data_IF_542204300554
#
_entry.id   IF_542204300554
#
_cell.length_a   1.000
_cell.length_b   1.000
_cell.length_c   1.000
_cell.angle_alpha   90.00
_cell.angle_beta   90.00
_cell.angle_gamma   90.00
#
_symmetry.space_group_name_H-M   'P 1'
#
loop_
_entity.id
_entity.type
_entity.pdbx_description
1 polymer ?
#
# COMPACT_ATOMS: atom_id res chain seq x y z
N UNK A 1 19.11 6.56 8.77
CA UNK A 1 18.21 5.76 8.47
C UNK A 1 18.54 4.76 9.02
N UNK A 2 18.94 3.86 7.82
CA UNK A 2 19.09 2.41 7.65
C UNK A 2 19.94 1.98 8.96
N UNK A 3 21.15 2.76 9.83
CA UNK A 3 21.76 2.18 10.87
C UNK A 3 20.62 1.35 12.27
N UNK A 4 19.51 2.53 12.42
CA UNK A 4 18.34 2.10 13.55
C UNK A 4 17.65 0.69 13.12
N UNK A 5 17.29 1.08 11.85
CA UNK A 5 16.48 -0.30 10.98
C UNK A 5 17.12 -1.55 11.40
N UNK A 6 18.25 -1.89 11.03
CA UNK A 6 19.47 -3.00 10.89
C UNK A 6 19.37 -3.11 12.63
N UNK A 7 19.81 -2.33 13.47
CA UNK A 7 20.23 -3.05 15.06
C UNK A 7 18.82 -3.58 15.51
N UNK A 8 17.33 -2.68 14.92
CA UNK A 8 15.99 -3.62 15.35
C UNK A 8 16.11 -4.81 14.82
N UNK A 9 16.39 -4.92 13.11
CA UNK A 9 16.16 -6.28 12.69
C UNK A 9 17.45 -7.18 12.88
N UNK A 10 18.47 -7.13 13.41
CA UNK A 10 19.15 -8.14 14.27
C UNK A 10 18.76 -8.13 15.51
N UNK A 11 17.93 -7.17 16.41
CA UNK A 11 17.13 -7.23 17.53
C UNK A 11 16.13 -8.26 17.50
N UNK A 12 15.21 -8.32 16.65
CA UNK A 12 14.31 -8.97 16.34
C UNK A 12 14.23 -10.36 15.57
N UNK A 13 15.60 -10.37 14.85
CA UNK A 13 15.96 -12.38 13.95
C UNK A 13 15.98 -13.07 15.15
N UNK A 14 17.16 -11.57 16.29
CA UNK A 14 17.68 -12.91 17.30
C UNK A 14 16.91 -13.58 18.27
N UNK A 15 15.51 -12.60 18.41
CA UNK A 15 14.65 -13.19 19.45
C UNK A 15 13.45 -14.36 18.76
N UNK A 16 13.40 -14.27 17.28
CA UNK A 16 12.17 -14.86 16.49
C UNK A 16 12.82 -15.49 15.39
N UNK A 17 13.34 -16.51 15.95
CA UNK A 17 13.97 -17.84 14.58
C UNK A 17 13.14 -18.11 13.25
N UNK A 18 13.33 -18.23 12.33
CA UNK A 18 12.48 -18.91 11.27
C UNK A 18 11.29 -18.12 10.44
N UNK A 19 11.44 -16.08 10.53
CA UNK A 19 10.81 -15.34 10.45
C UNK A 19 11.93 -14.61 9.92
N UNK A 20 11.25 -13.76 8.71
CA UNK A 20 11.64 -12.53 7.28
C UNK A 20 11.30 -11.43 7.85
N UNK A 21 11.63 -10.24 8.02
CA UNK A 21 11.10 -9.09 7.79
C UNK A 21 11.61 -8.18 6.55
N UNK A 22 10.15 -7.66 6.33
CA UNK A 22 10.26 -6.85 5.36
C UNK A 22 9.32 -5.38 5.78
N UNK A 23 10.44 -4.38 5.29
CA UNK A 23 9.90 -3.05 5.62
C UNK A 23 8.59 -2.51 4.80
N UNK A 24 8.00 -1.83 4.87
CA UNK A 24 7.00 -0.92 4.54
C UNK A 24 7.19 0.44 3.85
N UNK A 25 7.81 1.13 3.68
CA UNK A 25 7.67 2.65 3.49
C UNK A 25 6.70 2.94 3.33
N UNK A 26 5.63 2.81 2.63
CA UNK A 26 4.36 3.76 2.63
C UNK A 26 3.42 3.16 3.75
N UNK A 27 3.33 2.75 4.79
CA UNK A 27 3.25 2.83 6.25
C UNK A 27 4.40 3.92 7.21
N UNK A 28 5.36 4.29 6.29
CA UNK A 28 6.48 5.00 7.28
C UNK A 28 5.50 6.49 7.60
N UNK A 29 6.07 6.82 8.71
CA UNK A 29 5.56 8.18 9.06
C UNK A 29 6.81 8.72 9.69
N UNK A 30 7.50 9.89 10.07
CA UNK A 30 8.06 10.57 11.17
C UNK A 30 7.70 12.04 11.61
N UNK A 31 8.42 12.31 12.69
CA UNK A 31 7.99 13.77 13.08
C UNK A 31 9.18 14.71 12.70
N UNK A 32 9.22 15.92 11.88
CA UNK A 32 10.48 16.81 11.77
C UNK A 32 10.47 17.98 12.49
N UNK A 33 11.31 18.25 13.02
CA UNK A 33 11.33 19.49 13.71
C UNK A 33 12.08 20.70 12.52
N UNK A 34 11.45 21.65 12.14
CA UNK A 34 11.83 22.55 11.30
C UNK A 34 11.62 24.11 12.05
N UNK A 35 13.10 24.71 11.29
CA UNK A 35 12.94 25.86 11.77
C UNK A 35 12.19 26.79 10.66
N UNK A 36 11.08 28.09 10.82
CA UNK A 36 10.80 28.63 9.98
C UNK A 36 11.21 30.04 10.59
N UNK A 37 11.29 31.57 9.67
CA UNK A 37 11.79 32.76 10.11
C UNK A 37 10.67 33.36 11.41
N UNK A 38 9.29 32.53 11.36
CA UNK A 38 8.37 32.79 12.38
C UNK A 38 8.64 31.72 13.43
N UNK A 39 9.41 31.03 13.72
CA UNK A 39 9.68 30.09 14.94
C UNK A 39 9.70 28.49 14.20
N UNK A 40 10.02 27.58 15.37
CA UNK A 40 9.95 26.74 15.66
C UNK A 40 8.52 25.90 15.19
N UNK A 41 8.47 24.47 14.38
CA UNK A 41 7.04 23.91 14.35
C UNK A 41 8.08 22.22 14.40
N UNK A 42 6.71 20.92 14.41
CA UNK A 42 6.85 20.28 13.98
C UNK A 42 6.08 19.57 12.89
N UNK A 43 6.67 18.71 12.01
CA UNK A 43 5.46 18.33 10.63
C UNK A 43 5.53 16.67 11.37
N UNK A 44 4.77 16.54 10.89
CA UNK A 44 3.87 15.22 11.16
C UNK A 44 3.66 14.60 9.57
N UNK A 45 4.87 14.22 8.98
CA UNK A 45 4.63 13.66 7.58
C UNK A 45 5.06 11.81 7.33
N UNK A 46 4.81 11.63 6.19
CA UNK A 46 4.81 10.21 5.73
C UNK A 46 6.84 9.97 5.40
N UNK A 47 7.18 8.75 5.05
CA UNK A 47 8.42 8.74 4.96
C UNK A 47 9.00 9.07 3.90
N UNK A 48 8.15 9.18 2.48
CA UNK A 48 8.75 9.78 1.32
C UNK A 48 8.39 11.34 1.52
N UNK A 49 7.81 11.88 2.22
CA UNK A 49 8.01 12.99 2.89
C UNK A 49 9.11 13.86 3.36
N UNK A 50 9.49 12.98 3.92
CA UNK A 50 10.54 13.53 5.23
C UNK A 50 11.83 12.94 4.12
N UNK A 51 12.54 12.13 3.02
CA UNK A 51 13.32 12.10 2.28
C UNK A 51 13.39 13.65 1.89
N UNK A 52 11.99 13.90 0.98
CA UNK A 52 12.16 14.88 -0.09
C UNK A 52 12.40 15.93 0.94
N UNK A 53 12.18 16.45 2.13
CA UNK A 53 12.69 17.64 2.97
C UNK A 53 13.51 17.17 3.60
N UNK A 54 14.36 16.38 3.94
CA UNK A 54 15.60 16.14 4.63
C UNK A 54 16.91 16.44 3.05
N UNK A 55 16.52 16.70 1.99
CA UNK A 55 17.19 16.76 1.01
C UNK A 55 17.80 18.83 0.86
N UNK A 56 16.65 19.37 1.57
CA UNK A 56 16.80 20.45 1.08
C UNK A 56 17.92 21.62 2.71
N UNK A 57 18.19 20.72 3.37
CA UNK A 57 19.03 21.01 4.40
C UNK A 57 20.32 21.51 3.91
N UNK A 58 20.52 20.29 2.31
CA UNK A 58 22.54 20.37 2.00
C UNK A 58 22.39 21.55 0.64
N UNK A 59 21.11 21.79 0.23
CA UNK A 59 20.91 22.72 -1.10
C UNK A 59 19.30 23.45 -0.78
N UNK A 60 19.11 24.92 -1.81
CA UNK A 60 18.21 25.29 -1.18
C UNK A 60 16.97 25.46 -2.69
N UNK A 61 17.19 24.53 -3.81
CA UNK A 61 16.55 24.28 -4.98
C UNK A 61 16.72 22.74 -5.35
N UNK A 62 15.80 22.32 -6.17
CA UNK A 62 15.95 20.89 -6.67
C UNK A 62 14.61 21.06 -7.70
N UNK A 63 15.02 20.35 -8.95
CA UNK A 63 13.85 19.79 -9.81
C UNK A 63 13.32 18.34 -9.49
N UNK A 64 12.37 18.46 -10.09
CA UNK A 64 11.30 17.31 -9.93
C UNK A 64 12.78 15.41 -10.28
N UNK A 65 13.61 15.64 -11.20
CA UNK A 65 14.27 14.72 -11.61
C UNK A 65 15.52 14.59 -10.72
N UNK A 66 15.84 15.12 -9.76
CA UNK A 66 16.67 15.59 -9.13
C UNK A 66 16.66 15.03 -7.49
N UNK A 67 14.90 14.98 -7.14
CA UNK A 67 14.18 14.80 -6.30
C UNK A 67 14.08 13.38 -6.57
N UNK A 68 14.03 12.78 -7.15
CA UNK A 68 13.52 11.71 -8.18
C UNK A 68 14.77 11.03 -7.82
N UNK A 69 16.02 11.07 -8.60
CA UNK A 69 17.50 10.41 -8.57
C UNK A 69 17.93 9.96 -7.19
N UNK A 70 17.57 11.80 -6.27
CA UNK A 70 18.12 11.23 -4.68
C UNK A 70 17.73 10.03 -3.87
N UNK A 71 16.26 10.49 -3.96
CA UNK A 71 15.18 10.06 -3.43
C UNK A 71 14.95 8.26 -3.78
N UNK A 72 14.77 8.25 -4.68
CA UNK A 72 14.56 6.93 -5.49
C UNK A 72 13.17 6.25 -5.35
N UNK A 73 12.10 7.53 -5.15
CA UNK A 73 10.64 6.86 -4.97
C UNK A 73 10.55 7.00 -6.59
N UNK A 74 9.31 6.00 -6.55
CA UNK A 74 8.60 6.24 -7.77
C UNK A 74 7.83 7.44 -8.41
N UNK A 75 7.72 7.33 -10.02
CA UNK A 75 7.11 8.44 -10.23
C UNK A 75 5.63 8.98 -9.28
N UNK A 76 4.93 8.57 -9.70
CA UNK A 76 3.10 8.36 -8.97
C UNK A 76 3.25 8.85 -7.68
N UNK A 77 4.38 8.26 -7.25
CA UNK A 77 4.32 8.30 -5.64
C UNK A 77 5.33 9.69 -5.13
N UNK A 78 6.09 9.89 -6.38
CA UNK A 78 6.90 11.29 -6.28
C UNK A 78 6.02 12.36 -6.03
N UNK A 79 5.44 12.28 -7.16
CA UNK A 79 4.35 13.56 -8.23
C UNK A 79 2.84 13.30 -7.10
N UNK A 80 3.07 12.57 -6.06
CA UNK A 80 1.64 12.66 -4.71
C UNK A 80 2.46 13.16 -3.84
N UNK A 81 3.68 13.16 -3.55
CA UNK A 81 4.52 13.10 -2.38
C UNK A 81 4.00 14.77 -2.79
N UNK A 82 5.39 15.33 -3.94
CA UNK A 82 5.38 17.24 -4.18
C UNK A 82 4.21 17.41 -3.89
N UNK A 83 3.25 17.00 -5.02
CA UNK A 83 2.11 18.11 -4.78
C UNK A 83 1.47 18.56 -2.92
N UNK A 84 1.98 17.22 -2.39
CA UNK A 84 1.10 17.51 -0.62
C UNK A 84 1.61 18.47 -0.22
N UNK A 85 3.07 18.38 -0.64
CA UNK A 85 4.67 19.24 0.26
C UNK A 85 4.01 21.51 -0.43
N UNK A 86 3.75 21.16 -1.56
CA UNK A 86 3.87 22.37 -2.40
C UNK A 86 2.27 22.94 -2.88
N UNK A 87 1.48 22.14 -3.18
CA UNK A 87 0.08 22.23 -3.81
C UNK A 87 -0.97 22.53 -2.54
N UNK A 88 -0.80 21.50 -1.43
CA UNK A 88 -1.94 21.50 -0.89
C UNK A 88 -2.33 22.70 0.49
N UNK A 89 -2.52 22.34 1.42
CA UNK A 89 -3.27 23.88 2.45
C UNK A 89 -1.66 23.67 3.08
N UNK A 90 -0.81 23.10 3.37
CA UNK A 90 0.42 23.80 3.87
C UNK A 90 1.29 23.68 3.26
N UNK A 91 1.88 24.45 2.52
CA UNK A 91 2.76 24.87 1.14
C UNK A 91 4.42 25.15 2.13
N UNK A 92 4.84 23.30 2.56
CA UNK A 92 5.93 23.80 3.76
C UNK A 92 7.04 23.86 2.18
N UNK A 93 6.92 23.53 1.01
CA UNK A 93 7.50 24.09 -0.48
C UNK A 93 7.04 24.86 -1.58
N UNK A 94 7.77 25.96 -2.00
CA UNK A 94 7.25 26.60 -3.24
C UNK A 94 7.89 25.89 -4.71
N UNK A 95 6.34 25.66 -5.07
CA UNK A 95 7.00 25.37 -6.72
C UNK A 95 6.73 26.50 -7.71
N UNK A 96 7.70 26.10 -8.62
CA UNK A 96 8.12 27.36 -10.01
C UNK A 96 7.71 26.24 -11.28
N UNK A 97 7.16 26.28 -12.10
CA UNK A 97 5.93 27.35 -12.05
C UNK A 97 4.90 26.86 -10.95
N UNK A 98 4.22 27.82 -11.10
CA UNK A 98 3.15 27.59 -9.86
C UNK A 98 1.72 27.01 -10.41
N UNK A 99 1.61 25.84 -10.25
CA UNK A 99 0.35 25.26 -10.63
C UNK A 99 -0.29 23.90 -9.87
N UNK A 100 -1.31 23.26 -10.15
CA UNK A 100 -1.93 22.25 -9.26
C UNK A 100 -1.09 20.78 -9.14
N UNK A 101 -1.02 20.64 -11.04
CA UNK A 101 0.10 19.51 -11.24
C UNK A 101 1.43 19.33 -10.98
N UNK A 102 2.12 18.43 -11.17
CA UNK A 102 3.48 18.58 -11.16
C UNK A 102 3.94 17.81 -12.39
N UNK A 103 4.78 18.30 -13.16
CA UNK A 103 5.44 18.26 -14.72
C UNK A 103 6.62 18.13 -14.45
N UNK A 104 7.55 17.49 -14.96
CA UNK A 104 9.01 17.34 -15.14
C UNK A 104 9.89 18.16 -14.50
N UNK A 105 9.61 19.26 -15.38
CA UNK A 105 10.31 20.87 -15.70
C UNK A 105 10.29 21.52 -14.36
N UNK A 106 9.21 21.19 -13.51
CA UNK A 106 8.92 22.29 -12.33
C UNK A 106 9.98 22.02 -11.05
N UNK A 107 10.17 23.08 -10.48
CA UNK A 107 11.50 23.01 -9.54
C UNK A 107 10.73 23.52 -8.07
N UNK A 108 11.11 22.94 -6.94
CA UNK A 108 10.81 23.27 -5.53
C UNK A 108 11.93 23.66 -4.88
N UNK A 109 11.73 24.94 -3.99
CA UNK A 109 12.06 25.56 -3.11
C UNK A 109 11.74 25.34 -1.57
N UNK A 110 12.16 25.29 -0.48
CA UNK A 110 11.93 25.75 0.76
C UNK A 110 11.47 26.75 1.42
N UNK A 111 10.20 26.62 1.54
CA UNK A 111 9.40 27.88 1.90
C UNK A 111 9.38 28.17 3.09
N UNK A 112 10.74 29.24 3.21
CA UNK A 112 11.17 30.01 4.76
C UNK A 112 10.19 31.03 5.48
N UNK A 113 9.01 31.92 4.55
CA UNK A 113 7.81 32.23 4.88
C UNK A 113 6.68 31.47 5.68
N UNK A 114 6.82 30.24 5.65
CA UNK A 114 5.93 29.10 5.95
C UNK A 114 5.29 29.96 7.01
N UNK A 115 3.53 30.17 7.09
CA UNK A 115 3.23 30.46 8.06
C UNK A 115 1.77 29.67 8.68
N UNK A 116 1.56 29.16 9.87
CA UNK A 116 0.51 28.01 10.03
C UNK A 116 0.18 28.26 11.44
N UNK A 117 -0.61 28.49 12.26
CA UNK A 117 -1.31 28.45 13.93
C UNK A 117 -0.73 27.41 14.53
N UNK A 118 -0.90 26.11 14.08
CA UNK A 118 -0.39 25.23 15.29
C UNK A 118 1.16 25.09 14.93
N UNK A 119 1.27 24.59 16.19
CA UNK A 119 2.88 23.91 16.39
C UNK A 119 2.83 23.13 15.90
N UNK A 120 2.46 22.18 15.75
CA UNK A 120 2.21 20.44 15.47
C UNK A 120 1.35 20.34 14.21
N UNK A 121 1.60 19.96 13.09
CA UNK A 121 1.06 20.37 12.17
C UNK A 121 1.47 19.13 10.75
N UNK A 122 0.26 18.09 10.49
CA UNK A 122 -0.08 17.00 10.05
C UNK A 122 -0.14 17.56 8.82
N UNK A 123 1.06 16.32 7.73
CA UNK A 123 0.55 17.37 6.06
C UNK A 123 0.20 15.60 5.69
N UNK A 124 -1.16 15.52 5.45
CA UNK A 124 -1.57 14.44 4.85
C UNK A 124 -0.95 14.27 3.57
N UNK A 125 -0.68 13.06 3.11
CA UNK A 125 -0.61 12.38 1.84
C UNK A 125 -1.78 12.95 0.94
N UNK A 126 -1.77 13.57 -0.14
CA UNK A 126 -2.82 13.50 -1.40
C UNK A 126 -3.11 12.05 -1.36
N UNK A 127 -4.13 11.63 -0.99
CA UNK A 127 -5.01 10.35 -1.33
C UNK A 127 -5.32 10.43 -3.18
N UNK A 128 -4.47 9.58 -4.00
CA UNK A 128 -5.26 9.44 -4.85
C UNK A 128 -6.35 8.65 -4.86
N UNK A 129 -7.42 9.13 -5.48
CA UNK A 129 -8.96 8.49 -6.18
C UNK A 129 -8.44 7.35 -6.59
N UNK A 130 -8.62 6.00 -5.97
CA UNK A 130 -8.33 4.65 -5.93
C UNK A 130 -8.05 5.01 -7.83
N UNK A 131 -7.25 4.18 -8.58
CA UNK A 131 -7.52 4.40 -10.33
C UNK A 131 -8.26 3.13 -10.42
N UNK A 132 -8.89 3.17 -11.70
CA UNK A 132 -9.78 2.50 -11.78
C UNK A 132 -9.13 0.81 -12.13
N UNK A 133 -7.53 0.81 -12.37
CA UNK A 133 -6.83 -0.19 -12.20
C UNK A 133 -6.63 -0.73 -10.73
N UNK A 134 -6.32 0.08 -9.59
CA UNK A 134 -6.50 -0.46 -8.40
C UNK A 134 -7.88 -1.07 -7.97
N UNK A 135 -8.34 -0.41 -8.42
CA UNK A 135 -10.16 -0.94 -7.72
C UNK A 135 -10.23 -2.48 -8.67
N UNK A 136 -9.92 -2.68 -10.03
CA UNK A 136 -10.29 -3.61 -10.62
C UNK A 136 -9.71 -4.83 -9.85
N UNK A 137 -7.42 -4.53 -9.58
CA UNK A 137 -7.07 -5.63 -9.13
C UNK A 137 -7.48 -5.79 -7.80
N UNK A 138 -7.74 -4.84 -6.73
CA UNK A 138 -8.18 -5.46 -5.76
C UNK A 138 -9.26 -6.45 -5.57
N UNK A 139 -10.57 -5.58 -6.72
CA UNK A 139 -11.76 -6.77 -6.84
C UNK A 139 -11.23 -8.21 -7.63
N UNK A 140 -10.51 -8.23 -8.15
CA UNK A 140 -9.66 -9.36 -8.94
C UNK A 140 -9.25 -10.85 -7.84
N UNK A 141 -8.79 -9.93 -6.95
CA UNK A 141 -7.71 -10.70 -6.06
C UNK A 141 -8.98 -11.02 -5.20
N UNK A 142 -9.86 -10.54 -4.56
CA UNK A 142 -10.96 -10.79 -3.67
C UNK A 142 -12.21 -11.80 -4.82
N UNK A 143 -12.09 -11.61 -5.91
CA UNK A 143 -12.68 -12.89 -7.03
C UNK A 143 -11.67 -14.10 -6.57
N UNK A 144 -10.68 -14.02 -6.61
CA UNK A 144 -9.54 -15.28 -6.58
C UNK A 144 -10.15 -16.33 -5.33
N UNK A 145 -9.73 -15.21 -3.97
CA UNK A 145 -10.07 -15.32 -2.89
C UNK A 145 -11.35 -16.65 -2.53
N UNK A 146 -12.21 -15.74 -3.31
CA UNK A 146 -13.51 -16.15 -2.89
C UNK A 146 -13.97 -17.67 -4.02
N UNK A 147 -13.14 -17.87 -5.28
CA UNK A 147 -12.37 -19.01 -5.85
C UNK A 147 -12.53 -20.37 -4.83
N UNK A 148 -10.95 -19.78 -4.31
CA UNK A 148 -10.31 -20.93 -3.14
C UNK A 148 -11.13 -21.34 -1.89
N UNK A 149 -12.05 -20.25 -1.27
CA UNK A 149 -12.40 -20.37 -0.70
C UNK A 149 -14.14 -21.56 -1.10
N UNK A 150 -14.85 -21.30 -2.31
CA UNK A 150 -15.51 -22.31 -2.75
C UNK A 150 -14.78 -23.93 -2.76
N UNK A 151 -13.92 -23.34 -3.73
CA UNK A 151 -13.25 -25.05 -3.64
C UNK A 151 -13.43 -26.28 -2.29
N UNK A 152 -12.39 -24.90 -0.94
CA UNK A 152 -12.24 -25.47 -0.02
C UNK A 152 -13.57 -26.41 0.49
N UNK A 153 -14.63 -25.28 0.25
CA UNK A 153 -15.69 -25.93 1.20
C UNK A 153 -16.47 -26.54 0.40
N UNK A 154 -16.00 -27.14 -1.00
CA UNK A 154 -16.68 -28.37 -1.73
C UNK A 154 -15.72 -29.44 -1.40
N UNK A 155 -14.81 -29.61 -0.74
CA UNK A 155 -13.94 -30.43 -0.78
C UNK A 155 -13.94 -31.19 0.90
N UNK A 156 -14.49 -29.94 1.89
CA UNK A 156 -15.02 -30.53 2.95
C UNK A 156 -16.50 -30.82 2.75
N UNK A 157 -17.52 -30.55 2.46
CA UNK A 157 -18.88 -30.93 2.37
C UNK A 157 -18.71 -32.66 1.34
N UNK A 158 -17.87 -32.49 0.55
CA UNK A 158 -17.77 -33.74 -0.36
C UNK A 158 -17.05 -35.08 0.73
N UNK A 159 -16.02 -34.70 1.40
CA UNK A 159 -15.31 -35.36 2.12
C UNK A 159 -16.45 -35.75 3.27
N UNK A 160 -17.28 -35.40 3.57
CA UNK A 160 -18.19 -35.37 5.58
C UNK A 160 -19.66 -36.78 4.45
N UNK A 161 -20.09 -35.81 3.26
CA UNK A 161 -21.12 -36.77 2.85
C UNK A 161 -21.05 -37.94 1.97
N UNK A 162 -20.01 -37.94 1.20
CA UNK A 162 -19.08 -38.59 0.09
C UNK A 162 -20.12 -38.82 -1.41
N UNK A 163 -21.43 -38.51 -0.85
CA UNK A 163 -22.70 -38.33 -2.20
C UNK A 163 -23.34 -37.24 -2.11
N UNK A 164 -23.39 -36.18 -2.56
CA UNK A 164 -24.71 -35.21 -2.89
C UNK A 164 -25.14 -35.05 -4.03
N UNK A 165 -26.25 -34.88 -3.99
CA UNK A 165 -26.82 -34.54 -5.29
C UNK A 165 -26.39 -32.67 -5.61
N UNK A 166 -26.59 -32.54 -6.75
CA UNK A 166 -26.35 -31.20 -6.97
C UNK A 166 -26.77 -30.20 -6.43
N UNK A 167 -28.06 -29.80 -6.56
CA UNK A 167 -28.66 -28.81 -5.86
C UNK A 167 -28.78 -29.11 -4.38
N UNK A 168 -28.64 -30.01 -3.68
CA UNK A 168 -28.10 -29.90 -2.39
C UNK A 168 -27.18 -29.95 -2.01
N UNK A 169 -25.75 -29.67 -2.79
CA UNK A 169 -24.15 -29.41 -2.78
C UNK A 169 -24.19 -27.86 -2.62
N UNK A 170 -25.01 -27.15 -3.57
CA UNK A 170 -25.11 -25.82 -3.90
C UNK A 170 -25.85 -25.38 -2.65
N UNK A 171 -26.86 -25.85 -2.15
CA UNK A 171 -27.46 -25.31 -0.64
C UNK A 171 -26.37 -25.28 0.48
N UNK A 172 -26.07 -26.17 0.35
CA UNK A 172 -24.79 -26.22 1.71
C UNK A 172 -23.55 -25.36 1.62
N UNK A 173 -23.72 -25.01 -0.09
CA UNK A 173 -23.02 -23.78 -0.22
C UNK A 173 -23.07 -22.58 0.12
N UNK A 174 -24.05 -22.47 -0.26
CA UNK A 174 -24.80 -21.05 0.07
C UNK A 174 -25.12 -21.12 2.22
N UNK A 175 -25.13 -22.07 2.35
CA UNK A 175 -25.32 -21.38 3.80
C UNK A 175 -23.66 -21.54 4.38
N UNK A 176 -22.78 -21.81 4.09
CA UNK A 176 -21.43 -21.97 4.21
C UNK A 176 -20.66 -20.79 4.27
N UNK A 177 -20.69 -20.47 2.89
CA UNK A 177 -20.51 -18.89 2.17
C UNK A 177 -21.08 -17.77 2.07
N UNK A 178 -20.43 -17.00 2.98
CA UNK A 178 -21.10 -15.45 3.17
C UNK A 178 -21.30 -14.37 2.05
N UNK A 179 -20.91 -14.92 0.97
CA UNK A 179 -21.20 -14.35 -0.31
C UNK A 179 -21.60 -15.05 -1.25
N UNK A 180 -22.17 -14.17 -2.50
CA UNK A 180 -22.89 -15.06 -3.67
C UNK A 180 -21.45 -15.57 -4.95
N UNK A 181 -22.41 -17.38 -4.75
CA UNK A 181 -21.46 -17.77 -5.62
C UNK A 181 -22.00 -17.65 -6.50
N UNK A 182 -20.90 -16.99 -7.87
CA UNK A 182 -21.79 -17.31 -9.32
C UNK A 182 -21.80 -19.05 -9.67
N UNK A 183 -22.78 -18.97 -10.34
CA UNK A 183 -22.49 -20.76 -11.10
C UNK A 183 -22.38 -20.56 -12.19
N UNK A 184 -21.10 -20.11 -12.74
CA UNK A 184 -20.16 -20.21 -13.95
C UNK A 184 -18.98 -20.99 -13.52
N UNK A 185 -19.72 -22.13 -13.50
CA UNK A 185 -18.65 -23.70 -12.75
C UNK A 185 -17.99 -24.19 -14.52
N UNK A 186 -17.25 -23.69 -14.95
CA UNK A 186 -16.07 -23.81 -15.06
C UNK A 186 -15.89 -25.54 -14.61
N UNK A 187 -16.03 -26.34 -14.80
CA UNK A 187 -15.98 -27.90 -13.32
C UNK A 187 -15.12 -28.80 -14.53
N UNK A 188 -14.14 -28.22 -15.24
CA UNK A 188 -13.19 -28.62 -15.95
C UNK A 188 -12.00 -28.66 -15.29
N UNK A 189 -11.89 -28.42 -13.86
CA UNK A 189 -10.62 -28.48 -13.05
C UNK A 189 -11.30 -29.67 -11.65
N UNK A 190 -12.68 -29.71 -11.66
CA UNK A 190 -12.89 -30.35 -10.18
C UNK A 190 -13.53 -31.97 -10.58
N UNK A 191 -13.55 -31.82 -12.12
CA UNK A 191 -13.74 -33.62 -12.25
C UNK A 191 -12.23 -34.59 -11.87
N UNK A 192 -10.88 -33.80 -12.21
CA UNK A 192 -9.24 -34.48 -11.79
C UNK A 192 -9.26 -34.42 -10.39
N UNK A 193 -9.20 -33.37 -9.29
CA UNK A 193 -9.34 -33.32 -7.94
C UNK A 193 -10.24 -33.99 -7.21
N UNK A 194 -11.35 -34.14 -7.53
CA UNK A 194 -12.34 -35.46 -7.12
C UNK A 194 -12.19 -36.68 -7.35
N UNK A 195 -12.00 -36.81 -8.88
CA UNK A 195 -11.05 -37.95 -9.21
C UNK A 195 -10.17 -38.72 -8.07
N UNK A 196 -9.02 -38.08 -8.30
CA UNK A 196 -7.80 -38.15 -7.54
C UNK A 196 -8.13 -38.31 -5.74
N UNK A 197 -9.14 -37.46 -5.33
CA UNK A 197 -9.70 -37.68 -4.22
C UNK A 197 -10.37 -39.16 -3.89
N UNK A 198 -11.18 -38.82 -4.85
CA UNK A 198 -12.15 -40.89 -4.60
C UNK A 198 -11.14 -42.00 -4.83
N UNK A 199 -10.50 -41.51 -5.92
CA UNK A 199 -9.96 -43.01 -6.52
C UNK A 199 -8.59 -43.27 -5.45
N UNK A 200 -7.68 -42.06 -5.45
CA UNK A 200 -6.52 -42.91 -3.79
C UNK A 200 -7.07 -42.20 -2.71
N UNK A 201 -7.52 -43.18 -1.71
CA UNK A 201 -7.46 -42.81 -0.44
C UNK A 201 -6.42 -43.36 0.54
N UNK A 202 -5.01 -43.76 -0.31
CA UNK A 202 -3.75 -43.89 0.29
C UNK A 202 -2.67 -43.55 -0.31
N UNK A 203 -2.72 -41.78 -0.29
CA UNK A 203 -1.63 -41.65 -0.30
C UNK A 203 -1.64 -39.91 0.89
#
# INVERSE_FOLDING_TARGET
MVKLQEVFKLFYLGKHSGRKLQWQPTLGHAVLKTEFKEGKKELQVSLFQTLVLLMFNEGEEFSVEEIKSATGIEEGELRRTLQSLACGKARVLNKSPRGKDIEDGDRFNFNNDFRHKLFRIKINQIQMKETVEEQVSTTERVFQDRQYQIDAAVVRIMKMRKTLGHNLLVSELYNQLKFPVKVLFHFHSLSLIAFVLFFYPEI
#
